data_IF_025197949152
#
_entry.id   IF_025197949152
#
_cell.length_a   1.000
_cell.length_b   1.000
_cell.length_c   1.000
_cell.angle_alpha   90.00
_cell.angle_beta   90.00
_cell.angle_gamma   90.00
#
_symmetry.space_group_name_H-M   'P 1'
#
loop_
_entity.id
_entity.type
_entity.pdbx_description
1 polymer ?
#
# COMPACT_ATOMS: atom_id res chain seq x y z
N UNK A 1 -28.77 -9.07 -20.83
CA UNK A 1 -27.30 -8.47 -20.66
C UNK A 1 -28.17 -7.07 -19.85
N UNK A 2 -27.46 -6.92 -18.11
CA UNK A 2 -28.32 -5.96 -17.46
C UNK A 2 -27.66 -4.52 -18.18
N UNK A 3 -28.22 -4.13 -18.46
CA UNK A 3 -27.12 -2.21 -18.80
C UNK A 3 -26.88 -1.76 -16.81
N UNK A 4 -25.88 -1.54 -17.02
CA UNK A 4 -25.61 -0.61 -15.47
C UNK A 4 -26.39 0.67 -15.45
N UNK A 5 -27.13 0.65 -14.37
CA UNK A 5 -27.33 2.01 -14.62
C UNK A 5 -26.66 2.96 -14.16
N UNK A 6 -26.24 4.00 -15.13
CA UNK A 6 -25.38 5.05 -14.95
C UNK A 6 -25.89 5.80 -13.46
N UNK A 7 -24.90 5.59 -12.75
CA UNK A 7 -24.95 6.39 -11.20
C UNK A 7 -24.43 7.77 -11.82
N UNK A 8 -25.52 8.53 -11.06
CA UNK A 8 -25.17 10.30 -11.36
C UNK A 8 -23.99 10.68 -11.28
N UNK A 9 -22.74 10.61 -12.03
CA UNK A 9 -21.57 11.17 -11.54
C UNK A 9 -21.77 12.53 -11.29
N UNK A 10 -20.86 13.01 -10.12
CA UNK A 10 -21.30 14.37 -10.02
C UNK A 10 -20.20 15.25 -11.06
N UNK A 11 -19.69 14.39 -11.73
CA UNK A 11 -19.24 14.94 -12.80
C UNK A 11 -20.03 16.23 -13.59
N UNK A 12 -19.21 17.51 -14.21
CA UNK A 12 -19.82 18.40 -14.70
C UNK A 12 -19.88 17.66 -16.51
N UNK A 13 -20.68 18.17 -17.46
CA UNK A 13 -20.69 17.46 -18.98
C UNK A 13 -19.32 17.44 -19.55
N UNK A 14 -18.91 18.59 -19.30
CA UNK A 14 -17.68 19.11 -20.11
C UNK A 14 -16.43 18.22 -19.63
N UNK A 15 -16.61 17.39 -18.38
CA UNK A 15 -15.64 16.28 -17.96
C UNK A 15 -15.62 14.52 -18.61
N UNK A 16 -15.79 14.30 -20.01
CA UNK A 16 -15.27 13.38 -20.74
C UNK A 16 -14.05 12.85 -20.48
N UNK A 17 -13.84 12.17 -19.51
CA UNK A 17 -12.18 11.07 -19.48
C UNK A 17 -12.05 10.21 -20.60
N UNK A 18 -13.41 9.66 -21.14
CA UNK A 18 -13.35 8.54 -22.18
C UNK A 18 -13.03 9.09 -22.99
N UNK A 19 -12.98 10.18 -23.42
CA UNK A 19 -12.42 11.30 -24.80
C UNK A 19 -11.66 11.92 -24.80
N UNK A 20 -10.46 11.55 -24.15
CA UNK A 20 -10.04 12.50 -23.53
C UNK A 20 -8.13 11.40 -24.50
N UNK A 21 -7.78 12.13 -25.26
CA UNK A 21 -6.47 11.57 -25.23
C UNK A 21 -4.98 11.29 -24.47
N UNK A 22 -5.15 10.15 -24.56
CA UNK A 22 -3.59 9.98 -23.68
C UNK A 22 -4.30 9.84 -21.97
N UNK A 23 -5.47 9.54 -22.06
CA UNK A 23 -5.77 9.40 -20.31
C UNK A 23 -5.92 7.54 -20.10
N UNK A 24 -5.09 7.10 -19.52
CA UNK A 24 -5.04 5.92 -19.30
C UNK A 24 -5.90 6.14 -17.63
N UNK A 25 -6.54 4.89 -17.16
CA UNK A 25 -7.21 4.60 -16.19
C UNK A 25 -5.96 3.52 -15.31
N UNK A 26 -5.57 4.19 -14.30
CA UNK A 26 -4.88 3.74 -13.22
C UNK A 26 -3.56 3.38 -13.46
N UNK A 27 -2.83 4.73 -14.62
CA UNK A 27 -1.36 4.35 -15.03
C UNK A 27 -0.91 4.61 -14.16
N UNK A 28 -0.72 4.91 -12.52
CA UNK A 28 0.37 4.76 -11.75
C UNK A 28 -0.02 3.62 -10.42
N UNK A 29 -1.00 3.14 -10.94
CA UNK A 29 -2.06 2.42 -10.27
C UNK A 29 -0.90 0.80 -9.31
N UNK A 30 -0.25 0.28 -10.46
CA UNK A 30 1.05 -1.04 -9.84
C UNK A 30 1.93 -0.29 -9.45
N UNK A 31 2.77 0.76 -9.77
CA UNK A 31 3.66 1.41 -8.80
C UNK A 31 3.24 1.60 -7.51
N UNK A 32 2.30 1.90 -7.34
CA UNK A 32 1.76 2.52 -5.76
C UNK A 32 1.72 1.47 -4.76
N UNK A 33 1.08 0.54 -5.98
CA UNK A 33 1.22 -1.36 -4.97
C UNK A 33 2.49 -1.73 -4.81
N UNK A 34 3.44 -1.70 -5.57
CA UNK A 34 4.66 -1.77 -5.71
C UNK A 34 4.99 -1.22 -4.63
N UNK A 35 5.11 -0.31 -4.49
CA UNK A 35 5.66 0.55 -3.40
C UNK A 35 5.33 1.07 -1.87
N UNK A 36 4.25 0.80 -1.62
CA UNK A 36 3.57 0.64 0.03
C UNK A 36 2.74 -0.71 0.31
N UNK A 37 3.97 -1.48 0.82
CA UNK A 37 3.15 -2.55 1.60
C UNK A 37 2.85 -2.10 2.92
N UNK A 38 1.68 -1.77 3.34
CA UNK A 38 0.86 -1.02 4.57
C UNK A 38 0.81 -2.22 5.48
N UNK A 39 1.70 -3.02 6.11
CA UNK A 39 1.34 -4.07 7.35
C UNK A 39 0.67 -3.47 8.44
N UNK A 40 -0.49 -3.46 8.77
CA UNK A 40 -1.77 -3.29 10.46
C UNK A 40 -0.77 -4.18 11.38
N UNK A 41 0.21 -3.61 12.28
CA UNK A 41 0.20 -4.09 13.58
C UNK A 41 -1.14 -4.61 14.54
N UNK A 42 -1.24 -5.31 14.92
CA UNK A 42 -1.84 -5.70 16.13
C UNK A 42 -1.76 -4.48 17.37
N UNK A 43 -2.88 -4.44 17.85
CA UNK A 43 -3.04 -3.30 19.15
C UNK A 43 -2.18 -3.07 20.08
N UNK A 44 -2.00 -4.30 20.39
CA UNK A 44 -1.20 -4.26 21.63
C UNK A 44 0.54 -4.24 21.32
N UNK A 45 0.90 -4.15 19.43
CA UNK A 45 2.33 -4.03 19.36
C UNK A 45 2.54 -2.39 19.02
N UNK A 46 1.16 -2.24 18.51
CA UNK A 46 1.44 -0.82 18.20
C UNK A 46 1.08 0.24 19.19
N UNK A 47 0.89 -0.39 20.18
CA UNK A 47 1.05 -0.06 21.88
C UNK A 47 2.59 0.64 21.85
N UNK A 48 3.06 -0.23 21.76
CA UNK A 48 4.75 -1.06 22.25
C UNK A 48 5.64 0.33 21.53
N UNK A 49 5.11 -0.08 19.92
CA UNK A 49 6.39 1.01 18.90
C UNK A 49 6.38 2.29 18.82
N UNK A 50 6.33 3.14 18.72
CA UNK A 50 5.66 4.66 18.57
C UNK A 50 5.82 5.11 17.20
N UNK A 51 6.75 4.43 16.25
CA UNK A 51 6.75 4.45 14.81
C UNK A 51 7.15 3.41 14.26
N UNK A 52 7.31 3.75 12.65
CA UNK A 52 7.89 2.47 12.14
C UNK A 52 9.29 2.08 12.12
N UNK A 53 10.05 3.53 12.90
CA UNK A 53 12.08 3.47 12.56
C UNK A 53 11.60 2.36 14.00
N UNK A 54 11.36 1.97 15.07
CA UNK A 54 11.25 1.72 16.25
C UNK A 54 10.96 0.28 15.61
N UNK A 55 9.84 0.08 15.32
CA UNK A 55 9.62 -1.35 14.54
C UNK A 55 10.59 -1.87 13.59
N UNK A 56 11.12 -1.89 12.67
CA UNK A 56 12.17 -1.87 11.56
C UNK A 56 13.27 -1.72 12.37
N UNK A 57 13.56 -1.07 13.26
CA UNK A 57 14.73 -1.46 14.09
C UNK A 57 15.01 -2.60 14.98
N UNK A 58 13.99 -3.18 15.56
CA UNK A 58 14.13 -4.12 16.87
C UNK A 58 13.88 -5.31 15.65
N UNK A 59 13.18 -5.21 14.13
CA UNK A 59 13.20 -6.47 13.64
C UNK A 59 14.42 -6.80 13.26
N UNK A 60 15.51 -5.53 12.57
CA UNK A 60 16.62 -6.02 12.06
C UNK A 60 17.46 -6.19 12.92
N UNK A 61 17.14 -5.85 14.72
CA UNK A 61 18.11 -6.53 15.51
C UNK A 61 17.83 -7.89 15.48
N UNK A 62 16.82 -8.13 15.67
CA UNK A 62 16.42 -10.00 15.44
C UNK A 62 17.06 -10.63 14.42
N UNK A 63 16.98 -10.17 13.31
CA UNK A 63 17.53 -10.54 11.99
C UNK A 63 19.40 -11.06 12.74
N UNK A 64 19.73 -9.90 12.71
CA UNK A 64 21.14 -10.19 13.70
C UNK A 64 21.08 -11.34 14.45
N UNK A 65 20.48 -10.93 15.24
CA UNK A 65 21.10 -12.36 16.41
C UNK A 65 20.69 -13.54 15.68
N UNK A 66 19.53 -13.96 15.07
CA UNK A 66 19.35 -15.16 14.02
C UNK A 66 20.61 -15.71 13.21
N UNK A 67 21.13 -14.52 12.70
CA UNK A 67 22.71 -14.33 12.11
C UNK A 67 23.47 -14.91 12.36
N UNK A 68 23.46 -14.51 13.74
CA UNK A 68 24.91 -15.14 14.99
C UNK A 68 24.52 -16.20 15.19
N UNK A 69 23.51 -16.61 15.74
CA UNK A 69 22.99 -18.40 15.95
C UNK A 69 23.55 -19.23 15.39
N UNK A 70 23.11 -18.66 13.91
CA UNK A 70 22.84 -19.55 12.70
C UNK A 70 24.75 -19.85 12.15
N UNK A 71 25.33 -19.36 12.84
CA UNK A 71 27.36 -19.25 12.37
C UNK A 71 27.65 -19.64 13.76
N UNK A 72 27.05 -20.61 14.69
CA UNK A 72 27.99 -20.72 15.53
C UNK A 72 27.09 -22.05 15.77
N UNK A 73 25.82 -22.80 15.11
CA UNK A 73 25.69 -24.12 14.68
C UNK A 73 26.71 -24.32 13.55
#
# INVERSE_FOLDING_TARGET
MKKAAKQSDDLRPEYDFASMPGGVRGKYATRYKQSTNIVKLDDDVSAIFPDAKAVNDALRSLVQLAKATVKHA
#
